data_IF_430105524658
#
_entry.id   IF_430105524658
#
_cell.length_a   1.000
_cell.length_b   1.000
_cell.length_c   1.000
_cell.angle_alpha   90.00
_cell.angle_beta   90.00
_cell.angle_gamma   90.00
#
_symmetry.space_group_name_H-M   'P 1'
#
loop_
_entity.id
_entity.type
_entity.pdbx_description
1 polymer ?
#
# COMPACT_ATOMS: atom_id res chain seq x y z
N UNK A 1 -12.62 -17.04 -14.77
CA UNK A 1 -13.33 -18.02 -15.79
C UNK A 1 -14.03 -17.05 -16.59
N UNK A 2 -14.83 -15.73 -16.59
CA UNK A 2 -15.03 -15.14 -17.55
C UNK A 2 -14.39 -14.54 -18.83
N UNK A 3 -13.17 -14.24 -18.52
CA UNK A 3 -12.23 -13.96 -19.41
C UNK A 3 -12.41 -14.72 -20.77
N UNK A 4 -11.86 -15.92 -20.06
CA UNK A 4 -11.98 -17.37 -21.30
C UNK A 4 -12.79 -17.49 -21.80
N UNK A 5 -14.33 -17.40 -21.42
CA UNK A 5 -15.76 -17.03 -21.86
C UNK A 5 -16.03 -16.09 -23.07
N UNK A 6 -15.38 -14.99 -22.41
CA UNK A 6 -15.46 -13.89 -23.40
C UNK A 6 -14.59 -14.09 -24.71
N UNK A 7 -13.23 -14.28 -24.37
CA UNK A 7 -12.56 -14.29 -25.48
C UNK A 7 -13.07 -15.80 -26.53
N UNK A 8 -13.38 -16.72 -26.28
CA UNK A 8 -13.98 -18.02 -27.02
C UNK A 8 -15.36 -17.20 -27.73
N UNK A 9 -16.36 -16.96 -26.79
CA UNK A 9 -17.35 -16.54 -27.17
C UNK A 9 -17.62 -15.36 -28.20
N UNK A 10 -17.13 -14.13 -27.95
CA UNK A 10 -17.42 -13.00 -28.15
C UNK A 10 -16.09 -12.87 -29.10
N UNK A 11 -14.81 -13.26 -29.17
CA UNK A 11 -13.88 -12.89 -29.80
C UNK A 11 -13.14 -13.89 -30.90
N UNK A 12 -14.51 -15.37 -30.85
CA UNK A 12 -13.64 -16.46 -31.83
C UNK A 12 -12.23 -16.86 -31.24
N UNK A 13 -11.73 -16.71 -29.87
CA UNK A 13 -10.11 -17.24 -29.77
C UNK A 13 -10.29 -18.55 -29.43
N UNK A 14 -9.87 -19.32 -30.69
CA UNK A 14 -10.22 -21.01 -30.48
C UNK A 14 -9.01 -21.13 -29.39
N UNK A 15 -8.13 -20.59 -29.11
CA UNK A 15 -7.18 -21.47 -27.47
C UNK A 15 -8.11 -21.46 -26.50
N UNK A 16 -9.17 -20.15 -26.28
CA UNK A 16 -9.59 -19.99 -25.14
C UNK A 16 -10.97 -21.12 -24.98
N UNK A 17 -11.45 -21.42 -26.25
CA UNK A 17 -12.58 -22.72 -26.07
C UNK A 17 -11.60 -23.84 -26.07
N UNK A 18 -10.52 -24.17 -26.03
CA UNK A 18 -10.28 -25.37 -25.66
C UNK A 18 -9.80 -25.30 -24.23
N UNK A 19 -9.89 -24.51 -23.46
CA UNK A 19 -9.88 -24.15 -22.08
C UNK A 19 -10.74 -25.26 -21.14
N UNK A 20 -12.31 -25.13 -21.98
CA UNK A 20 -13.26 -25.29 -21.12
C UNK A 20 -13.92 -26.68 -22.03
N UNK A 21 -14.78 -27.58 -21.37
CA UNK A 21 -15.29 -28.68 -21.37
C UNK A 21 -16.92 -28.61 -21.14
N UNK A 22 -18.21 -29.33 -21.91
CA UNK A 22 -18.88 -28.72 -21.78
C UNK A 22 -19.75 -29.98 -21.63
N UNK A 23 -21.01 -30.16 -20.88
CA UNK A 23 -21.65 -31.87 -20.71
C UNK A 23 -22.49 -31.49 -21.63
N UNK A 24 -23.10 -33.01 -22.01
CA UNK A 24 -23.97 -33.49 -23.09
C UNK A 24 -25.48 -32.43 -22.81
N UNK A 25 -25.53 -32.27 -24.41
CA UNK A 25 -27.18 -31.63 -24.75
C UNK A 25 -28.51 -31.46 -24.25
N UNK A 26 -28.08 -32.85 -23.34
CA UNK A 26 -29.68 -33.52 -22.42
C UNK A 26 -29.20 -32.33 -20.96
N UNK A 27 -28.47 -32.34 -20.54
CA UNK A 27 -27.95 -31.44 -19.63
C UNK A 27 -27.72 -29.64 -19.85
N UNK A 28 -28.37 -29.39 -20.93
CA UNK A 28 -28.36 -27.60 -21.19
C UNK A 28 -26.53 -27.29 -21.57
N UNK A 29 -26.24 -28.26 -21.97
CA UNK A 29 -24.81 -27.64 -22.47
C UNK A 29 -23.71 -26.89 -21.35
N UNK A 30 -24.46 -27.27 -20.38
CA UNK A 30 -23.60 -26.49 -19.06
C UNK A 30 -22.05 -26.50 -18.89
N UNK A 31 -21.11 -25.99 -18.54
CA UNK A 31 -19.52 -25.52 -18.55
C UNK A 31 -19.18 -26.67 -17.27
N UNK A 32 -18.88 -28.14 -17.52
CA UNK A 32 -18.45 -28.76 -16.86
C UNK A 32 -16.89 -28.74 -15.97
N UNK A 33 -16.05 -28.26 -17.21
CA UNK A 33 -14.50 -28.29 -16.60
C UNK A 33 -14.16 -27.03 -17.19
N UNK A 34 -12.76 -25.98 -16.19
CA UNK A 34 -12.31 -24.91 -16.71
C UNK A 34 -10.63 -25.58 -16.44
N UNK A 35 -10.37 -25.68 -17.83
CA UNK A 35 -8.48 -25.54 -17.00
C UNK A 35 -8.35 -23.74 -17.13
N UNK A 36 -7.36 -23.76 -15.76
CA UNK A 36 -6.44 -22.26 -15.76
C UNK A 36 -5.18 -22.35 -15.87
N UNK A 37 -4.50 -22.01 -16.41
CA UNK A 37 -2.94 -21.50 -16.20
C UNK A 37 -3.27 -20.25 -15.77
N UNK A 38 -1.55 -19.84 -15.65
CA UNK A 38 -1.31 -18.42 -15.82
C UNK A 38 -0.50 -18.11 -16.91
N UNK A 39 -1.40 -16.74 -17.40
CA UNK A 39 -1.24 -16.14 -18.47
C UNK A 39 -0.36 -15.16 -18.42
N UNK A 40 0.61 -14.05 -18.75
CA UNK A 40 0.65 -12.79 -19.28
C UNK A 40 -0.14 -12.07 -20.28
N UNK A 41 -1.16 -11.82 -19.80
CA UNK A 41 -2.06 -11.33 -20.97
C UNK A 41 -2.96 -9.76 -20.25
N UNK A 42 -2.26 -8.96 -19.37
CA UNK A 42 -2.36 -7.83 -19.07
C UNK A 42 -0.72 -6.70 -18.69
N UNK A 43 -0.99 -5.53 -18.75
CA UNK A 43 -0.02 -4.58 -18.93
C UNK A 43 -0.59 -3.46 -17.63
N UNK A 44 0.95 -3.22 -17.45
CA UNK A 44 0.89 -2.12 -16.37
C UNK A 44 1.87 -1.42 -16.27
N UNK A 45 0.84 -0.06 -16.19
CA UNK A 45 1.79 1.48 -16.40
C UNK A 45 1.86 1.99 -15.06
N UNK A 46 3.11 2.84 -14.55
CA UNK A 46 3.49 3.50 -13.50
C UNK A 46 4.20 5.03 -13.69
N UNK A 47 3.48 5.85 -13.14
CA UNK A 47 4.18 7.63 -13.18
C UNK A 47 4.33 8.31 -11.80
N UNK A 48 5.28 8.18 -12.34
CA UNK A 48 5.77 9.56 -10.59
C UNK A 48 7.22 10.10 -10.59
N UNK A 49 6.68 10.64 -9.29
CA UNK A 49 8.13 11.52 -9.42
C UNK A 49 8.55 11.26 -8.03
N UNK A 50 10.06 11.14 -8.13
CA UNK A 50 11.04 11.06 -6.77
C UNK A 50 11.81 12.03 -6.48
N UNK A 51 11.50 12.83 -5.46
CA UNK A 51 12.42 13.82 -4.56
C UNK A 51 13.37 13.51 -3.31
N UNK A 52 14.16 13.62 -3.77
CA UNK A 52 15.13 13.59 -2.23
C UNK A 52 15.64 14.38 -1.73
N UNK A 53 15.98 15.20 -0.57
CA UNK A 53 17.18 15.91 -0.18
C UNK A 53 18.25 15.88 0.85
N UNK A 54 19.07 15.96 1.01
CA UNK A 54 20.14 15.81 1.81
C UNK A 54 20.73 16.68 2.28
N UNK A 55 20.46 16.86 3.88
CA UNK A 55 21.19 18.17 4.35
C UNK A 55 22.00 18.16 5.31
N UNK A 56 23.55 18.33 5.47
CA UNK A 56 24.14 18.29 7.08
C UNK A 56 24.81 19.30 7.24
N UNK A 57 24.13 20.20 8.49
CA UNK A 57 24.71 21.04 8.80
C UNK A 57 26.09 20.81 9.85
N UNK A 58 26.92 22.59 9.25
CA UNK A 58 28.07 22.33 9.86
C UNK A 58 27.87 21.54 11.14
N UNK A 59 29.44 21.58 12.08
CA UNK A 59 29.22 21.35 13.03
C UNK A 59 29.32 22.51 14.23
N UNK A 60 28.20 22.21 15.75
CA UNK A 60 28.26 23.02 16.48
C UNK A 60 28.81 22.38 17.76
N UNK A 61 28.48 23.58 19.11
CA UNK A 61 29.32 22.80 20.20
C UNK A 61 28.23 21.76 20.52
N UNK A 62 26.96 21.58 19.88
CA UNK A 62 25.45 20.80 20.53
C UNK A 62 25.96 19.44 19.52
N UNK A 63 26.89 19.35 18.94
CA UNK A 63 27.21 18.36 17.34
C UNK A 63 26.25 18.80 16.18
N UNK A 64 26.35 17.80 15.59
CA UNK A 64 25.98 17.83 13.98
C UNK A 64 24.55 17.61 13.19
N UNK A 65 23.36 18.01 12.86
CA UNK A 65 22.70 17.67 12.69
C UNK A 65 22.68 17.22 10.89
N UNK A 66 22.36 16.42 10.66
CA UNK A 66 21.66 16.14 9.10
C UNK A 66 20.40 15.63 8.98
N UNK A 67 19.42 15.96 8.00
CA UNK A 67 17.73 15.62 7.69
C UNK A 67 18.55 14.96 6.10
N UNK A 68 17.59 13.52 5.97
CA UNK A 68 17.74 13.40 4.83
C UNK A 68 15.63 12.93 4.61
N UNK A 69 15.49 13.78 3.77
CA UNK A 69 13.44 14.20 3.08
C UNK A 69 14.37 12.77 1.56
N UNK A 70 13.25 11.77 1.74
CA UNK A 70 12.55 11.46 0.55
C UNK A 70 11.16 11.02 0.07
N UNK A 71 10.47 11.55 -0.98
CA UNK A 71 9.38 11.72 -1.04
C UNK A 71 9.02 10.74 -2.83
N UNK A 72 7.87 10.19 -2.76
CA UNK A 72 7.90 9.79 -3.94
C UNK A 72 6.27 10.59 -4.01
N UNK A 73 5.70 10.90 -5.77
CA UNK A 73 4.54 11.51 -6.12
C UNK A 73 4.19 10.69 -6.90
N UNK A 74 3.22 9.67 -6.98
CA UNK A 74 2.36 8.79 -7.67
C UNK A 74 1.25 9.72 -8.76
N UNK A 75 1.95 9.54 -9.76
CA UNK A 75 0.86 10.23 -10.77
C UNK A 75 -0.44 9.39 -11.21
N UNK A 76 0.60 8.17 -11.65
CA UNK A 76 -0.30 7.28 -12.11
C UNK A 76 -0.19 5.86 -11.85
N UNK A 77 -0.82 4.86 -11.50
CA UNK A 77 -0.51 3.77 -11.76
C UNK A 77 -2.16 2.84 -12.20
N UNK A 78 -1.82 2.76 -13.62
CA UNK A 78 -2.61 2.23 -14.77
C UNK A 78 -2.41 0.64 -14.91
N UNK A 79 -3.79 -0.02 -14.83
CA UNK A 79 -3.44 -1.52 -14.97
C UNK A 79 -4.74 -1.69 -16.23
N UNK A 80 -4.24 -2.82 -17.34
CA UNK A 80 -5.02 -2.93 -18.24
C UNK A 80 -5.44 -4.74 -18.10
N UNK A 81 -6.33 -5.09 -17.47
CA UNK A 81 -6.33 -6.58 -17.36
C UNK A 81 -6.13 -7.21 -18.91
N UNK A 82 -6.09 -7.14 -19.85
CA UNK A 82 -6.37 -7.70 -21.35
C UNK A 82 -6.11 -6.85 -22.03
N UNK A 83 -5.18 -7.64 -22.83
CA UNK A 83 -5.04 -6.04 -24.31
C UNK A 83 -6.37 -5.77 -25.04
N UNK A 84 -6.32 -4.30 -25.25
CA UNK A 84 -7.65 -3.84 -25.70
C UNK A 84 -8.65 -3.47 -24.20
N UNK A 85 -8.61 -4.24 -23.24
CA UNK A 85 -9.30 -3.34 -22.02
C UNK A 85 -9.26 -2.11 -21.79
N UNK A 86 -9.98 -1.87 -21.13
CA UNK A 86 -10.37 -0.26 -20.11
C UNK A 86 -9.02 -0.86 -19.48
N UNK A 87 -7.99 1.05 -19.36
CA UNK A 87 -7.15 0.50 -18.13
C UNK A 87 -7.78 1.61 -16.92
N UNK A 88 -7.49 1.18 -15.93
CA UNK A 88 -8.02 1.32 -14.35
C UNK A 88 -6.86 1.88 -14.07
N UNK A 89 -6.60 3.04 -13.47
CA UNK A 89 -6.15 3.80 -12.70
C UNK A 89 -6.61 3.70 -11.05
N UNK A 90 -5.33 2.99 -10.24
CA UNK A 90 -5.27 3.21 -8.84
C UNK A 90 -4.38 4.15 -8.20
N UNK A 91 -3.93 4.95 -8.93
CA UNK A 91 -2.99 6.23 -7.90
C UNK A 91 -4.01 7.02 -6.93
N UNK A 92 -4.42 6.86 -5.86
CA UNK A 92 -4.72 7.35 -4.80
C UNK A 92 -5.49 6.57 -3.89
N UNK A 93 -5.80 5.28 -4.63
CA UNK A 93 -5.94 4.07 -4.11
C UNK A 93 -5.29 3.56 -2.41
N UNK A 94 -5.91 2.66 -2.33
CA UNK A 94 -5.71 1.37 -1.10
C UNK A 94 -4.26 0.98 -1.50
N UNK A 95 -3.28 0.94 -0.73
CA UNK A 95 -1.69 0.70 -1.17
C UNK A 95 -1.20 1.64 -2.31
N UNK A 96 -1.47 2.49 -2.93
CA UNK A 96 -1.50 3.23 -3.69
C UNK A 96 -1.66 4.96 -3.36
N UNK A 97 -1.01 5.03 -2.58
CA UNK A 97 -1.53 6.55 -1.90
C UNK A 97 -0.69 7.56 -3.18
N UNK A 98 -1.34 8.47 -3.27
CA UNK A 98 -0.28 9.89 -4.18
C UNK A 98 1.30 10.27 -4.15
N UNK A 99 1.08 10.52 -2.24
CA UNK A 99 2.07 10.89 -1.66
C UNK A 99 2.54 10.06 -0.54
N UNK A 100 4.07 9.48 -0.74
CA UNK A 100 4.58 8.67 0.14
C UNK A 100 5.99 9.87 0.63
N UNK A 101 6.23 9.40 1.95
CA UNK A 101 7.57 10.32 1.95
C UNK A 101 8.15 10.04 3.33
N UNK A 102 9.71 9.92 3.57
CA UNK A 102 10.07 9.61 4.94
C UNK A 102 11.18 11.18 5.06
N UNK A 103 10.82 11.74 6.29
CA UNK A 103 11.70 12.81 6.78
C UNK A 103 13.08 11.97 8.05
N UNK A 104 13.97 11.63 8.15
CA UNK A 104 15.03 11.37 8.94
C UNK A 104 16.04 12.76 9.69
N UNK A 105 15.60 13.01 10.37
CA UNK A 105 17.00 13.49 11.54
C UNK A 105 17.13 13.12 12.14
N UNK A 106 19.43 13.38 11.82
CA UNK A 106 19.62 12.55 12.90
C UNK A 106 20.75 13.95 13.30
N UNK A 107 20.95 13.34 14.38
CA UNK A 107 21.68 14.16 15.71
C UNK A 107 22.96 13.54 15.46
N UNK A 108 24.34 13.98 16.13
CA UNK A 108 25.47 13.05 16.20
C UNK A 108 26.34 14.17 17.49
N UNK A 109 27.02 13.89 18.14
CA UNK A 109 28.05 14.32 19.25
C UNK A 109 28.97 12.85 19.61
N UNK A 110 30.49 13.15 19.53
CA UNK A 110 31.11 11.98 19.54
C UNK A 110 30.33 10.99 19.48
N UNK A 111 30.47 9.82 20.15
CA UNK A 111 29.82 8.28 19.75
C UNK A 111 28.51 8.20 20.30
N UNK A 112 27.91 9.28 20.32
CA UNK A 112 26.35 9.35 20.65
C UNK A 112 25.97 9.83 18.98
N UNK A 113 24.71 8.88 18.67
CA UNK A 113 23.71 9.64 17.79
C UNK A 113 22.07 9.51 18.33
N UNK A 114 21.22 10.34 17.75
CA UNK A 114 19.75 9.68 17.87
C UNK A 114 19.11 10.29 16.57
N UNK A 115 18.62 9.68 16.17
CA UNK A 115 17.39 9.69 14.92
C UNK A 115 15.82 9.75 15.12
N UNK A 116 15.28 10.79 14.48
CA UNK A 116 13.82 10.70 14.66
C UNK A 116 13.69 10.61 13.22
N UNK A 117 12.84 9.79 12.82
CA UNK A 117 12.21 9.38 11.68
C UNK A 117 10.32 9.86 11.26
N UNK A 118 9.99 10.70 10.97
CA UNK A 118 8.79 10.71 10.29
C UNK A 118 7.87 10.26 9.02
N UNK A 119 7.82 9.16 8.81
CA UNK A 119 6.88 8.63 7.65
C UNK A 119 5.61 8.82 7.09
N UNK A 120 5.67 9.04 6.02
CA UNK A 120 4.16 9.71 5.57
C UNK A 120 3.69 9.49 4.61
N UNK A 121 2.26 8.72 4.65
CA UNK A 121 1.42 7.85 3.89
C UNK A 121 -0.02 9.12 3.42
N UNK A 122 0.23 9.37 2.39
CA UNK A 122 -1.28 10.42 1.54
C UNK A 122 -2.28 9.89 2.31
N UNK A 123 -3.19 10.53 2.11
CA UNK A 123 -4.54 9.98 2.05
C UNK A 123 -4.65 9.16 0.67
N UNK A 124 -6.22 7.85 1.18
CA UNK A 124 -6.11 7.22 -0.27
C UNK A 124 -7.50 7.28 -0.03
N UNK A 125 -8.30 6.10 -1.29
CA UNK A 125 -9.53 5.52 -1.20
C UNK A 125 -9.21 4.46 -1.22
N UNK A 126 -10.51 3.83 -0.23
CA UNK A 126 -10.67 2.52 -0.39
C UNK A 126 -11.43 2.15 -1.64
N UNK A 127 -11.18 0.75 -2.15
CA UNK A 127 -12.32 0.31 -3.35
C UNK A 127 -13.90 0.45 -2.81
N UNK A 128 -14.94 0.73 -3.50
CA UNK A 128 -16.41 0.50 -3.48
C UNK A 128 -16.84 -1.14 -3.80
N UNK A 129 -17.00 -2.14 -2.81
CA UNK A 129 -17.42 -3.14 -3.26
C UNK A 129 -18.67 -3.31 -4.06
N UNK A 130 -20.15 -2.10 -3.33
CA UNK A 130 -21.06 -2.43 -3.99
C UNK A 130 -21.35 -1.25 -5.05
N UNK A 131 -21.40 -1.64 -6.11
CA UNK A 131 -21.19 -0.77 -7.29
C UNK A 131 -22.67 -1.60 -8.22
N UNK A 132 -23.18 -2.92 -7.60
CA UNK A 132 -24.51 -2.50 -8.91
C UNK A 132 -25.85 -1.86 -8.17
N UNK A 133 -26.32 -1.67 -6.64
CA UNK A 133 -26.55 -0.59 -6.71
C UNK A 133 -26.91 1.23 -6.81
N UNK A 134 -25.64 1.35 -7.34
CA UNK A 134 -26.01 2.77 -8.06
C UNK A 134 -25.21 3.50 -6.72
N UNK A 135 -25.08 3.11 -5.29
CA UNK A 135 -24.61 3.73 -4.65
C UNK A 135 -23.39 3.83 -4.14
N UNK A 136 -22.93 5.30 -4.86
CA UNK A 136 -20.91 5.65 -4.59
C UNK A 136 -20.69 5.68 -3.33
N UNK A 137 -20.10 4.71 -2.40
CA UNK A 137 -19.44 4.21 -1.29
C UNK A 137 -18.96 6.07 -1.16
N UNK A 138 -18.43 6.43 -2.15
CA UNK A 138 -17.46 7.93 -1.78
C UNK A 138 -18.66 8.71 -1.23
N UNK A 139 -19.64 8.99 -1.20
CA UNK A 139 -20.80 9.36 -0.79
C UNK A 139 -20.43 9.66 0.82
N UNK A 140 -20.63 11.22 1.48
CA UNK A 140 -20.48 11.18 2.74
C UNK A 140 -21.53 10.52 4.14
N UNK A 141 -22.54 10.33 3.42
CA UNK A 141 -23.40 9.65 3.84
C UNK A 141 -23.90 8.21 3.63
N UNK A 142 -23.29 7.30 2.68
CA UNK A 142 -23.62 6.23 2.23
C UNK A 142 -23.71 5.34 3.55
N UNK A 143 -23.32 5.21 4.52
CA UNK A 143 -22.98 4.61 5.67
C UNK A 143 -24.30 4.85 6.29
N UNK A 144 -24.61 5.89 6.03
CA UNK A 144 -26.08 6.51 7.53
C UNK A 144 -27.09 5.79 6.46
N UNK A 145 -27.27 5.93 4.93
CA UNK A 145 -28.63 5.62 4.87
C UNK A 145 -28.56 4.20 4.53
N UNK A 146 -27.65 3.71 4.77
CA UNK A 146 -27.46 1.88 4.86
C UNK A 146 -27.33 1.18 6.27
N UNK A 147 -27.58 1.92 7.38
CA UNK A 147 -27.46 1.17 8.71
C UNK A 147 -26.12 1.15 9.20
N UNK A 148 -24.92 1.73 8.17
CA UNK A 148 -23.56 1.25 9.01
C UNK A 148 -23.10 3.11 9.46
N UNK A 149 -22.01 3.02 10.17
CA UNK A 149 -21.50 3.96 10.47
C UNK A 149 -20.65 5.25 9.68
N UNK A 150 -20.96 6.32 9.89
CA UNK A 150 -20.37 7.12 8.66
C UNK A 150 -19.27 8.32 9.68
N UNK A 151 -17.92 7.98 9.24
CA UNK A 151 -16.98 8.92 10.01
C UNK A 151 -17.41 10.45 8.71
N UNK A 152 -17.93 10.81 8.44
CA UNK A 152 -18.30 12.04 8.09
C UNK A 152 -17.19 12.43 6.27
N UNK A 153 -16.19 11.34 5.99
CA UNK A 153 -15.48 11.87 4.77
C UNK A 153 -15.87 11.55 3.64
N UNK A 154 -16.78 10.13 3.79
CA UNK A 154 -17.48 9.42 2.85
C UNK A 154 -16.60 8.39 3.18
N UNK A 155 -17.34 6.69 3.46
CA UNK A 155 -16.44 5.90 3.72
C UNK A 155 -15.55 5.31 3.51
N UNK A 156 -15.47 5.48 2.30
CA UNK A 156 -13.67 5.10 1.21
C UNK A 156 -12.78 5.66 1.65
N UNK A 157 -12.99 7.28 1.81
CA UNK A 157 -12.10 8.19 1.64
C UNK A 157 -11.11 7.70 3.57
N UNK A 158 -10.12 7.90 3.24
CA UNK A 158 -8.94 7.97 4.41
C UNK A 158 -8.06 8.92 4.05
N UNK A 159 -7.90 9.27 5.76
CA UNK A 159 -7.04 10.05 5.69
C UNK A 159 -5.81 9.70 5.72
N UNK A 160 -4.67 10.87 5.44
CA UNK A 160 -3.09 10.67 5.75
C UNK A 160 -2.59 10.02 7.04
N UNK A 161 -1.50 9.54 6.83
CA UNK A 161 -1.24 8.66 8.31
C UNK A 161 0.67 8.44 8.06
N UNK A 162 0.71 9.66 9.94
CA UNK A 162 2.09 9.62 9.94
C UNK A 162 2.41 8.92 10.91
N UNK A 163 3.64 8.22 10.62
CA UNK A 163 4.30 7.66 12.28
C UNK A 163 5.97 7.83 12.45
N UNK A 164 6.31 8.01 13.59
CA UNK A 164 7.29 8.90 14.19
C UNK A 164 8.22 7.36 14.96
N UNK A 165 9.44 7.20 14.14
CA UNK A 165 10.04 6.51 14.73
C UNK A 165 11.29 7.28 15.33
N UNK A 166 11.36 6.62 16.33
CA UNK A 166 12.90 7.35 17.12
C UNK A 166 14.08 6.18 17.66
N UNK A 167 15.66 6.50 17.47
CA UNK A 167 16.34 5.48 17.92
C UNK A 167 17.27 6.66 18.38
N UNK A 168 18.18 5.85 19.22
CA UNK A 168 19.52 5.81 19.87
C UNK A 168 20.94 5.46 19.21
N UNK A 169 22.13 5.67 19.24
CA UNK A 169 23.13 4.45 19.14
C UNK A 169 24.31 4.79 19.58
N UNK A 170 24.76 4.47 20.82
CA UNK A 170 25.87 4.56 21.56
C UNK A 170 27.51 3.73 20.87
N UNK A 171 28.10 4.31 20.18
CA UNK A 171 29.43 3.63 19.90
C UNK A 171 30.29 3.65 20.78
N UNK A 172 30.54 2.09 21.45
CA UNK A 172 31.32 1.78 22.43
C UNK A 172 32.80 1.85 22.16
N UNK A 173 34.09 1.96 23.26
CA UNK A 173 35.12 1.96 23.43
C UNK A 173 35.76 1.06 22.43
N UNK A 174 35.18 -0.65 22.79
CA UNK A 174 35.49 -1.46 22.31
C UNK A 174 35.54 -2.04 21.03
N UNK A 175 35.18 -1.23 20.32
CA UNK A 175 34.38 -1.73 18.85
C UNK A 175 32.63 -2.32 18.74
N UNK A 176 32.41 -1.87 19.69
CA UNK A 176 30.87 -2.53 19.78
C UNK A 176 29.81 -0.91 19.94
N UNK A 177 28.76 -1.40 18.74
CA UNK A 177 27.85 -0.55 19.14
C UNK A 177 26.03 -1.19 19.72
N UNK A 178 25.89 0.09 20.53
CA UNK A 178 24.45 -0.36 21.17
C UNK A 178 23.22 0.23 20.61
N UNK A 179 22.31 0.12 19.94
CA UNK A 179 21.35 0.80 19.29
C UNK A 179 19.94 0.38 20.12
N UNK A 180 18.93 1.68 20.71
CA UNK A 180 17.77 1.50 20.98
C UNK A 180 16.74 2.21 20.32
N UNK A 181 15.95 1.86 19.85
CA UNK A 181 14.54 2.57 19.50
C UNK A 181 13.18 2.00 19.76
N UNK A 182 12.53 2.40 19.08
CA UNK A 182 10.97 2.48 18.93
C UNK A 182 10.33 3.35 17.60
N UNK A 183 9.96 1.94 16.47
CA UNK A 183 8.68 2.51 15.80
C UNK A 183 7.65 2.57 16.04
N UNK A 184 6.83 3.23 15.31
CA UNK A 184 5.63 4.22 15.85
C UNK A 184 5.33 4.52 17.06
N UNK A 185 6.63 5.56 17.69
CA UNK A 185 6.69 5.36 19.35
C UNK A 185 5.40 6.29 19.82
N UNK A 186 4.27 6.62 18.78
CA UNK A 186 3.27 7.25 19.47
C UNK A 186 1.82 6.07 19.55
N UNK A 187 2.15 4.82 18.85
CA UNK A 187 1.34 3.95 18.51
C UNK A 187 0.10 4.12 17.98
N UNK A 188 0.55 4.40 16.83
CA UNK A 188 -0.61 5.01 15.79
C UNK A 188 -1.18 4.04 15.21
N UNK A 189 -2.54 3.41 15.18
CA UNK A 189 -3.16 2.48 14.50
C UNK A 189 -3.24 2.79 12.80
N UNK A 190 -3.65 2.12 11.98
CA UNK A 190 -3.22 2.09 10.17
C UNK A 190 -5.60 2.67 10.49
N UNK A 191 -5.65 3.21 9.57
CA UNK A 191 -7.56 3.35 9.28
C UNK A 191 -8.07 1.86 8.89
N UNK A 192 -9.01 1.42 9.25
CA UNK A 192 -9.76 0.33 8.92
C UNK A 192 -9.97 0.51 7.88
N UNK A 193 -10.02 -0.51 6.61
CA UNK A 193 -10.14 -1.22 5.21
C UNK A 193 -11.52 -2.02 5.12
N UNK A 194 -12.49 -1.29 4.56
CA UNK A 194 -13.87 -2.69 4.50
C UNK A 194 -14.09 -3.07 2.91
N UNK A 195 -13.38 -2.54 1.96
CA UNK A 195 -13.63 -2.89 0.88
C UNK A 195 -12.69 -4.09 -0.15
N UNK A 196 -12.20 -5.10 0.73
CA UNK A 196 -11.13 -5.57 0.22
C UNK A 196 -11.73 -7.19 -0.13
N UNK A 197 -12.51 -7.67 -0.84
CA UNK A 197 -12.72 -9.18 -1.18
C UNK A 197 -13.42 -9.84 0.10
N UNK A 198 -14.62 -10.76 0.17
CA UNK A 198 -14.78 -11.71 -0.09
C UNK A 198 -14.89 -12.50 1.23
N UNK A 199 -14.46 -12.01 2.54
CA UNK A 199 -14.36 -12.62 3.54
C UNK A 199 -13.20 -12.01 4.44
N UNK A 200 -13.82 -11.29 5.13
CA UNK A 200 -13.42 -10.80 6.82
C UNK A 200 -11.92 -10.40 6.26
N UNK A 201 -11.74 -9.29 6.61
CA UNK A 201 -10.73 -8.54 7.13
C UNK A 201 -10.15 -7.93 6.58
N UNK A 202 -9.95 -6.63 6.98
CA UNK A 202 -8.75 -5.84 7.29
C UNK A 202 -7.45 -5.95 6.81
N UNK A 203 -7.41 -6.28 5.27
CA UNK A 203 -6.29 -6.25 4.64
C UNK A 203 -5.70 -4.91 4.75
N UNK A 204 -4.66 -5.02 5.73
CA UNK A 204 -3.89 -3.70 6.04
C UNK A 204 -3.14 -3.66 4.66
N UNK A 205 -2.37 -2.12 4.68
CA UNK A 205 -1.22 -2.73 3.87
C UNK A 205 0.12 -2.59 4.55
N UNK A 206 1.05 -3.64 4.20
CA UNK A 206 1.88 -4.29 4.77
C UNK A 206 2.66 -3.52 4.88
N UNK A 207 3.20 -1.98 4.92
CA UNK A 207 3.93 -1.29 4.65
C UNK A 207 3.07 -0.11 6.34
N UNK A 208 1.98 0.05 6.65
CA UNK A 208 1.49 0.47 8.11
C UNK A 208 2.23 -0.21 9.42
N UNK A 209 2.25 0.35 10.21
CA UNK A 209 2.31 -0.49 11.59
C UNK A 209 1.25 -0.33 12.29
N UNK A 210 0.73 -1.40 12.81
CA UNK A 210 -0.05 -1.79 13.57
C UNK A 210 -0.18 -0.97 15.08
N UNK A 211 1.23 -1.12 15.69
CA UNK A 211 1.28 -1.03 17.20
C UNK A 211 2.76 -0.03 17.36
N UNK A 212 3.34 0.06 18.49
CA UNK A 212 4.70 0.02 18.70
C UNK A 212 5.72 -0.83 19.01
N UNK A 213 6.57 -0.69 18.22
CA UNK A 213 7.80 -1.70 18.14
C UNK A 213 8.96 -1.20 18.77
N UNK A 214 9.39 -1.61 20.27
CA UNK A 214 10.46 -1.59 20.97
C UNK A 214 11.90 -2.75 20.37
N UNK A 215 13.11 -1.86 20.68
CA UNK A 215 13.65 -2.81 19.69
C UNK A 215 15.25 -2.59 20.56
N UNK A 216 15.95 -3.12 20.43
CA UNK A 216 17.28 -3.24 21.00
C UNK A 216 18.15 -4.03 20.16
N UNK A 217 20.03 -3.27 19.68
CA UNK A 217 20.29 -3.62 18.87
C UNK A 217 21.67 -3.89 19.20
N UNK A 218 22.55 -4.84 19.47
CA UNK A 218 24.07 -5.38 19.81
C UNK A 218 24.77 -5.26 18.34
N UNK A 219 25.65 -4.65 18.02
CA UNK A 219 26.42 -4.82 16.90
C UNK A 219 28.56 -4.86 17.35
N UNK A 220 29.10 -6.08 17.20
CA UNK A 220 30.25 -6.06 17.37
C UNK A 220 31.02 -6.26 15.98
N UNK A 221 32.14 -5.36 16.20
CA UNK A 221 33.81 -5.61 14.72
C UNK A 221 34.49 -6.35 15.63
N UNK A 222 35.28 -7.05 15.02
CA UNK A 222 36.46 -7.56 15.60
C UNK A 222 37.62 -7.47 14.92
#
# INVERSE_FOLDING_TARGET
ANYVLNQCYQNGVQAFCDQYSRGDVANGQQVTGLSRGNANLGSLETEGYNFGVRYRMPEYSFGTLSFNLDTNYLTSFRQQATKGAAWDDYAGYWNYPRVRGTLASTWTKGDLSATWTMRYYGGFRDFCYDQENGLECNQPDYYTENGGWSGGLGANKKGAIVYHDISATWQAPWNGSVTVGARNVFGKTPPITYAVTNASAVQLDPMLDYDRFLFIQYNQRF
#
